data_IF_118401271428
#
_entry.id   IF_118401271428
#
_cell.length_a   1.000
_cell.length_b   1.000
_cell.length_c   1.000
_cell.angle_alpha   90.00
_cell.angle_beta   90.00
_cell.angle_gamma   90.00
#
_symmetry.space_group_name_H-M   'P 1'
#
loop_
_entity.id
_entity.type
_entity.pdbx_description
1 polymer ?
#
# COMPACT_ATOMS: atom_id res chain seq x y z
N UNK A 1 -6.21 -8.18 22.50
CA UNK A 1 -6.83 -6.93 22.24
C UNK A 1 -5.96 -6.24 21.45
N UNK A 2 -5.91 -5.47 20.28
CA UNK A 2 -5.47 -4.46 19.39
C UNK A 2 -5.47 -3.17 19.91
N UNK A 3 -4.27 -2.62 19.93
CA UNK A 3 -4.54 -0.91 20.07
C UNK A 3 -5.01 -0.23 18.45
N UNK A 4 -6.09 -0.15 18.36
CA UNK A 4 -6.86 0.52 16.94
C UNK A 4 -6.06 1.96 16.50
N UNK A 5 -5.38 2.83 17.01
CA UNK A 5 -4.81 3.62 16.31
C UNK A 5 -3.39 3.59 16.22
N UNK A 6 -2.81 2.56 17.04
CA UNK A 6 -1.27 2.17 16.67
C UNK A 6 -1.11 0.87 15.47
N UNK A 7 -2.22 0.14 15.40
CA UNK A 7 -2.39 -0.25 13.98
C UNK A 7 -2.34 0.18 12.89
N UNK A 8 -3.70 1.38 12.85
CA UNK A 8 -3.94 2.15 12.04
C UNK A 8 -2.45 2.66 11.52
N UNK A 9 -1.86 3.80 12.12
CA UNK A 9 -0.66 4.65 11.73
C UNK A 9 0.20 3.61 11.58
N UNK A 10 0.67 2.18 12.47
CA UNK A 10 1.67 1.30 11.46
C UNK A 10 1.06 0.97 10.60
N UNK A 11 0.26 0.65 10.12
CA UNK A 11 -0.36 -0.27 8.42
C UNK A 11 0.23 1.15 7.58
N UNK A 12 -0.67 2.38 7.78
CA UNK A 12 -0.14 3.38 6.85
C UNK A 12 0.69 3.74 6.50
N UNK A 13 1.48 4.08 7.87
CA UNK A 13 3.68 4.28 7.77
C UNK A 13 4.01 2.91 6.81
N UNK A 14 3.54 1.47 6.87
CA UNK A 14 4.23 0.73 6.54
C UNK A 14 3.93 0.73 4.63
N UNK A 15 2.07 1.08 4.37
CA UNK A 15 2.11 1.37 3.15
C UNK A 15 2.45 2.03 2.45
N UNK A 16 2.54 2.97 3.23
CA UNK A 16 3.75 4.46 2.50
C UNK A 16 4.79 3.87 2.27
N UNK A 17 5.38 3.95 3.10
CA UNK A 17 7.04 3.22 3.00
C UNK A 17 7.21 2.17 1.88
N UNK A 18 6.46 1.60 1.56
CA UNK A 18 6.54 0.27 0.56
C UNK A 18 6.23 1.01 -0.60
N UNK A 19 5.01 1.83 -0.66
CA UNK A 19 4.88 2.55 -2.30
C UNK A 19 6.02 3.57 -2.28
N UNK A 20 6.69 3.96 -1.49
CA UNK A 20 8.03 5.04 -2.15
C UNK A 20 9.16 4.07 -2.61
N UNK A 21 9.24 3.25 -2.06
CA UNK A 21 10.57 1.98 -2.22
C UNK A 21 10.04 1.55 -3.56
N UNK A 22 8.78 0.63 -3.94
CA UNK A 22 7.99 0.68 -5.43
C UNK A 22 8.38 1.93 -6.45
N UNK A 23 7.62 3.14 -6.15
CA UNK A 23 8.11 4.23 -6.73
C UNK A 23 9.65 4.38 -7.35
N UNK A 24 10.62 4.64 -6.40
CA UNK A 24 11.77 4.42 -6.51
C UNK A 24 12.29 3.63 -7.21
N UNK A 25 11.87 2.26 -7.22
CA UNK A 25 12.25 1.29 -8.14
C UNK A 25 11.47 1.43 -9.43
N UNK A 26 10.65 1.77 -9.79
CA UNK A 26 9.50 2.09 -11.13
C UNK A 26 10.71 3.20 -11.75
N UNK A 27 10.89 3.80 -11.12
CA UNK A 27 12.08 5.28 -11.84
C UNK A 27 13.10 4.88 -11.54
N UNK A 28 13.93 4.18 -10.96
CA UNK A 28 15.25 3.23 -11.25
C UNK A 28 15.95 2.75 -12.46
N UNK A 29 14.44 1.39 -11.98
CA UNK A 29 14.93 0.15 -12.91
C UNK A 29 13.41 -0.59 -12.90
N UNK A 30 12.43 -0.08 -14.37
CA UNK A 30 11.43 -0.18 -14.42
C UNK A 30 11.13 -1.86 -14.36
N UNK A 31 12.03 -2.60 -15.22
CA UNK A 31 11.94 -3.57 -15.41
C UNK A 31 11.69 -5.01 -14.10
N UNK A 32 13.25 -4.42 -12.76
CA UNK A 32 13.16 -5.07 -11.61
C UNK A 32 11.83 -4.65 -11.15
N UNK A 33 11.42 -3.31 -11.03
CA UNK A 33 9.58 -3.22 -10.47
C UNK A 33 8.73 -3.48 -10.70
N UNK A 34 8.22 -4.15 -12.16
CA UNK A 34 7.97 -5.28 -13.15
C UNK A 34 7.76 -6.24 -12.52
N UNK A 35 8.86 -7.13 -12.35
CA UNK A 35 9.37 -8.13 -11.88
C UNK A 35 8.61 -8.66 -10.37
N UNK A 36 9.04 -7.53 -9.46
CA UNK A 36 8.98 -7.51 -8.21
C UNK A 36 7.19 -7.27 -7.86
N UNK A 37 6.57 -6.34 -8.65
CA UNK A 37 5.30 -6.27 -8.49
C UNK A 37 4.26 -7.03 -9.11
N UNK A 38 4.38 -8.19 -10.31
CA UNK A 38 3.80 -9.12 -10.71
C UNK A 38 3.86 -10.21 -9.87
N UNK A 39 5.13 -10.36 -9.00
CA UNK A 39 5.23 -11.57 -7.86
C UNK A 39 4.63 -11.20 -7.14
N UNK A 40 4.03 -10.20 -6.67
CA UNK A 40 2.93 -10.11 -5.71
C UNK A 40 1.35 -10.73 -5.77
N UNK A 41 1.33 -10.80 -7.25
CA UNK A 41 -0.01 -11.42 -8.13
C UNK A 41 0.06 -12.87 -8.12
N UNK A 42 0.78 -13.35 -7.98
CA UNK A 42 1.35 -14.64 -8.61
C UNK A 42 1.90 -14.63 -10.16
N UNK A 43 2.53 -14.11 -10.67
CA UNK A 43 2.81 -13.41 -11.94
C UNK A 43 1.95 -12.93 -12.80
N UNK A 44 1.06 -13.02 -12.13
CA UNK A 44 -0.12 -11.95 -13.62
C UNK A 44 0.49 -10.88 -13.59
N UNK A 45 0.40 -10.12 -15.12
CA UNK A 45 1.16 -8.58 -15.56
C UNK A 45 0.05 -7.56 -14.68
N UNK A 46 -0.50 -7.73 -13.76
CA UNK A 46 -0.97 -6.49 -13.21
C UNK A 46 -0.07 -5.19 -13.45
N UNK A 47 1.69 -5.01 -12.98
CA UNK A 47 2.38 -3.82 -13.86
C UNK A 47 1.52 -3.27 -14.63
N UNK A 48 1.41 -4.09 -16.36
CA UNK A 48 1.26 -3.50 -17.59
C UNK A 48 -0.53 -2.74 -17.33
N UNK A 49 -1.44 -3.06 -16.24
CA UNK A 49 -2.28 -1.94 -16.37
C UNK A 49 -1.83 -0.02 -15.13
N UNK A 50 -0.43 -0.58 -14.77
CA UNK A 50 -0.13 0.75 -13.95
C UNK A 50 0.16 1.67 -15.61
N UNK A 51 0.27 3.42 -15.66
CA UNK A 51 0.39 4.53 -16.42
C UNK A 51 1.54 4.52 -16.53
N UNK A 52 2.12 4.07 -17.99
CA UNK A 52 3.26 4.06 -18.47
C UNK A 52 4.44 5.37 -17.71
N UNK A 53 3.64 6.50 -17.60
CA UNK A 53 4.24 7.63 -17.20
C UNK A 53 3.91 8.35 -16.32
N UNK A 54 4.78 8.50 -15.48
CA UNK A 54 4.76 8.76 -13.92
C UNK A 54 4.69 10.25 -13.78
N UNK A 55 3.26 10.68 -13.39
CA UNK A 55 3.18 11.94 -13.27
C UNK A 55 3.58 12.09 -11.49
N UNK A 56 4.73 13.23 -11.57
CA UNK A 56 4.64 13.72 -10.06
C UNK A 56 2.90 14.10 -9.29
N UNK A 57 1.97 14.77 -9.67
CA UNK A 57 0.73 15.14 -9.57
C UNK A 57 -0.03 13.21 -9.15
N UNK A 58 -0.08 12.66 -9.93
CA UNK A 58 -0.85 11.10 -9.83
C UNK A 58 0.21 10.17 -8.61
N UNK A 59 1.90 10.77 -8.60
CA UNK A 59 2.48 9.93 -7.40
C UNK A 59 1.57 10.17 -6.01
N UNK A 60 1.76 11.90 -6.13
CA UNK A 60 1.19 12.59 -4.36
C UNK A 60 0.14 11.71 -4.23
N UNK A 61 -0.93 11.72 -5.02
CA UNK A 61 -2.63 11.86 -5.32
C UNK A 61 -2.57 10.15 -5.05
N UNK A 62 -1.74 9.44 -5.57
CA UNK A 62 -1.92 7.90 -5.43
C UNK A 62 -1.57 7.90 -3.52
N UNK A 63 -0.18 8.20 -2.95
CA UNK A 63 0.31 8.25 -1.88
C UNK A 63 -0.63 8.92 -0.85
N UNK A 64 -1.18 9.99 -1.25
CA UNK A 64 -2.50 10.29 -0.36
C UNK A 64 -3.00 9.45 -0.12
N UNK A 65 -3.84 8.87 -1.14
CA UNK A 65 -5.45 7.85 -1.08
C UNK A 65 -4.76 6.86 -0.37
N UNK A 66 -3.68 6.26 -0.59
CA UNK A 66 -3.01 5.21 -0.06
C UNK A 66 -2.92 4.70 1.29
N UNK A 67 -2.49 5.94 2.01
CA UNK A 67 -2.43 6.39 3.42
C UNK A 67 -3.27 6.31 4.00
N UNK A 68 -4.22 7.17 3.28
CA UNK A 68 -6.00 7.51 4.07
C UNK A 68 -6.07 6.32 3.67
N UNK A 69 -6.17 5.22 2.77
CA UNK A 69 -7.42 3.83 2.76
C UNK A 69 -6.58 2.96 3.98
N UNK A 70 -5.54 2.76 3.89
CA UNK A 70 -4.36 2.17 4.44
C UNK A 70 -4.67 2.12 6.47
N UNK A 71 -4.90 3.89 6.75
CA UNK A 71 -4.76 3.90 8.08
C UNK A 71 -6.87 3.45 8.46
N UNK A 72 -7.87 3.73 7.39
CA UNK A 72 -8.88 3.50 7.26
C UNK A 72 -9.39 1.91 7.67
N UNK A 73 -8.93 1.43 7.11
CA UNK A 73 -8.73 0.00 6.93
C UNK A 73 -8.27 -0.61 7.85
N UNK A 74 -6.83 -0.53 8.44
CA UNK A 74 -6.34 -0.63 9.64
C UNK A 74 -6.78 -0.17 11.03
N UNK A 75 -7.76 0.59 11.44
CA UNK A 75 -8.57 1.12 11.93
C UNK A 75 -9.78 0.05 12.23
N UNK A 76 -10.58 -0.17 11.08
CA UNK A 76 -11.70 -0.58 11.14
C UNK A 76 -11.40 -2.03 11.10
N UNK A 77 -10.19 -3.03 11.03
CA UNK A 77 -10.24 -4.10 11.40
C UNK A 77 -9.59 -4.11 12.81
N UNK A 78 -8.60 -3.51 13.28
CA UNK A 78 -8.25 -3.30 14.86
C UNK A 78 -9.81 -3.74 15.45
N UNK A 79 -10.54 -2.54 15.68
CA UNK A 79 -11.88 -2.61 16.13
C UNK A 79 -13.02 -3.63 15.74
N UNK A 80 -13.18 -4.38 14.69
CA UNK A 80 -13.95 -5.36 14.54
C UNK A 80 -13.37 -6.47 14.81
N UNK A 81 -11.92 -6.68 15.13
CA UNK A 81 -11.06 -7.79 15.70
C UNK A 81 -11.28 -7.28 16.96
N UNK A 82 -11.45 -6.10 18.08
CA UNK A 82 -11.40 -6.49 19.35
C UNK A 82 -12.94 -6.71 19.48
N UNK A 83 -14.39 -6.24 18.89
CA UNK A 83 -15.35 -6.89 18.98
C UNK A 83 -15.49 -8.36 18.74
N UNK A 84 -14.71 -8.95 17.97
CA UNK A 84 -15.20 -10.37 17.41
C UNK A 84 -14.05 -11.37 18.88
N UNK A 85 -13.20 -10.48 19.43
CA UNK A 85 -12.10 -11.34 20.46
C UNK A 85 -13.11 -11.30 21.86
N UNK A 86 -13.84 -10.19 22.19
CA UNK A 86 -14.42 -10.00 22.80
C UNK A 86 -15.80 -11.01 23.41
N UNK A 87 -16.57 -11.32 22.50
CA UNK A 87 -17.16 -12.60 22.44
C UNK A 87 -16.67 -13.58 22.47
#
# INVERSE_FOLDING_TARGET
>A
MLNTMAFAHSLATLSGAVYIVFYALAVVWRDAFRFLFNAQFFGADVAALLPQQLTYAGFVGTFIALIGFAWLSGFAWAWLYNRLAAS
#
